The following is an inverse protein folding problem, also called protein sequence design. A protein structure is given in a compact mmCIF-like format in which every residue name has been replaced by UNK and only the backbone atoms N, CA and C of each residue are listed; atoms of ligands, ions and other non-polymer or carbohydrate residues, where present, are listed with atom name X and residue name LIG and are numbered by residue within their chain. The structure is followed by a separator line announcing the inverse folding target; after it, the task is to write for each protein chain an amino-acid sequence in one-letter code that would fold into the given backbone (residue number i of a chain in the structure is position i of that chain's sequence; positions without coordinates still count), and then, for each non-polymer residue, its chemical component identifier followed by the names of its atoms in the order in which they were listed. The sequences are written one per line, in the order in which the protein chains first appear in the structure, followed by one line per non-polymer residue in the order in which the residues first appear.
data_IF_299992636055
#
_entry.id   IF_299992636055
#
_cell.length_a   1.000
_cell.length_b   1.000
_cell.length_c   1.000
_cell.angle_alpha   90.00
_cell.angle_beta   90.00
_cell.angle_gamma   90.00
#
_symmetry.space_group_name_H-M   'P 1'
#
loop_
_entity.id
_entity.type
_entity.pdbx_description
1 polymer ?
#
# COMPACT_ATOMS: atom_id res chain seq x y z
N UNK A 1 -23.42 -57.76 -24.47
CA UNK A 1 -24.40 -56.71 -24.32
C UNK A 1 -24.28 -56.38 -22.66
N UNK A 2 -24.11 -56.91 -21.53
CA UNK A 2 -24.65 -56.42 -19.79
C UNK A 2 -23.22 -56.08 -19.44
N UNK A 3 -21.80 -56.28 -19.96
CA UNK A 3 -20.57 -55.75 -19.75
C UNK A 3 -20.53 -54.02 -20.59
N UNK A 4 -21.32 -54.10 -21.43
CA UNK A 4 -21.41 -52.62 -22.27
C UNK A 4 -22.57 -51.54 -21.17
N UNK A 5 -23.57 -52.30 -20.82
CA UNK A 5 -24.61 -51.44 -20.13
C UNK A 5 -23.87 -50.64 -18.79
N UNK A 6 -23.60 -52.02 -18.03
CA UNK A 6 -22.57 -51.89 -16.92
C UNK A 6 -21.17 -50.94 -16.57
N UNK A 7 -20.76 -50.57 -17.50
CA UNK A 7 -19.60 -49.60 -18.28
C UNK A 7 -20.14 -48.20 -18.77
N UNK A 8 -21.31 -48.24 -19.54
CA UNK A 8 -22.55 -46.82 -19.25
C UNK A 8 -22.38 -46.71 -18.45
N UNK A 9 -23.09 -47.27 -17.45
CA UNK A 9 -23.84 -46.94 -16.17
C UNK A 9 -22.87 -46.43 -14.61
N UNK A 10 -21.61 -47.31 -14.88
CA UNK A 10 -20.52 -46.75 -14.25
C UNK A 10 -19.84 -45.46 -14.55
N UNK A 11 -19.88 -45.02 -15.68
CA UNK A 11 -19.37 -43.63 -16.85
C UNK A 11 -20.53 -42.91 -16.55
N UNK A 12 -21.86 -42.82 -16.25
CA UNK A 12 -22.58 -41.80 -16.19
C UNK A 12 -23.17 -41.92 -14.54
N UNK A 13 -22.35 -42.56 -13.69
CA UNK A 13 -22.56 -42.23 -11.90
C UNK A 13 -20.81 -41.13 -11.95
N UNK A 14 -19.76 -42.03 -12.38
CA UNK A 14 -18.52 -41.73 -12.43
C UNK A 14 -18.69 -39.58 -12.70
N UNK A 15 -19.59 -39.52 -13.93
CA UNK A 15 -19.76 -38.17 -14.41
C UNK A 15 -20.34 -37.45 -13.62
N UNK A 16 -21.67 -38.03 -12.78
CA UNK A 16 -22.62 -37.18 -11.60
C UNK A 16 -21.90 -37.03 -10.59
N UNK A 17 -20.75 -37.83 -10.13
CA UNK A 17 -20.35 -37.52 -9.12
C UNK A 17 -19.54 -36.55 -9.46
N UNK A 18 -18.37 -36.65 -10.55
CA UNK A 18 -18.09 -35.15 -10.81
C UNK A 18 -18.12 -33.92 -10.91
N UNK A 19 -19.44 -34.04 -11.52
CA UNK A 19 -20.29 -32.53 -11.56
C UNK A 19 -20.32 -32.26 -9.95
N UNK A 20 -21.04 -32.96 -9.18
CA UNK A 20 -21.75 -32.58 -8.23
C UNK A 20 -20.28 -32.31 -7.06
N UNK A 21 -18.90 -33.15 -7.36
CA UNK A 21 -18.28 -32.12 -6.40
C UNK A 21 -17.29 -31.17 -7.13
N UNK A 22 -17.59 -30.79 -8.17
CA UNK A 22 -16.92 -29.58 -9.24
C UNK A 22 -18.08 -29.05 -8.81
N UNK A 23 -19.64 -28.82 -8.66
CA UNK A 23 -20.32 -27.96 -7.70
C UNK A 23 -20.03 -27.28 -6.63
N UNK A 24 -19.47 -28.54 -5.47
CA UNK A 24 -19.66 -27.95 -4.15
C UNK A 24 -18.02 -27.13 -4.46
N UNK A 25 -17.29 -27.91 -5.23
CA UNK A 25 -16.04 -26.67 -5.07
C UNK A 25 -16.04 -25.54 -5.50
N UNK A 26 -16.65 -25.34 -6.55
CA UNK A 26 -17.17 -24.02 -7.28
C UNK A 26 -18.01 -23.16 -5.73
N UNK A 27 -18.76 -23.71 -5.19
CA UNK A 27 -19.62 -23.49 -3.94
C UNK A 27 -19.34 -23.02 -2.96
N UNK A 28 -18.20 -23.45 -3.53
CA UNK A 28 -16.86 -23.28 -1.75
C UNK A 28 -16.01 -21.98 -2.05
N UNK A 29 -15.51 -22.00 -3.59
CA UNK A 29 -14.06 -21.17 -3.34
C UNK A 29 -15.09 -19.95 -3.69
N UNK A 30 -16.68 -19.52 -4.10
CA UNK A 30 -17.71 -18.67 -4.55
C UNK A 30 -17.84 -17.95 -3.40
N UNK A 31 -17.92 -18.83 -2.15
CA UNK A 31 -18.59 -18.23 -0.88
C UNK A 31 -17.25 -17.98 0.08
N UNK A 32 -16.09 -18.32 -0.41
CA UNK A 32 -14.61 -17.87 0.44
C UNK A 32 -14.04 -16.76 -0.53
N UNK A 33 -14.28 -16.61 -1.71
CA UNK A 33 -14.05 -15.42 -2.45
C UNK A 33 -15.26 -14.25 -1.95
N UNK A 34 -16.72 -14.43 -1.60
CA UNK A 34 -17.40 -13.17 -1.38
C UNK A 34 -17.02 -13.08 0.58
N UNK A 35 -16.36 -13.83 0.89
CA UNK A 35 -15.94 -13.58 2.36
C UNK A 35 -14.72 -12.44 2.49
N UNK A 36 -13.61 -12.61 1.84
CA UNK A 36 -12.32 -12.34 1.70
C UNK A 36 -12.34 -10.81 0.62
N UNK A 37 -13.55 -10.75 -0.30
CA UNK A 37 -14.03 -9.44 -1.06
C UNK A 37 -14.65 -8.99 0.25
N UNK A 38 -15.52 -8.98 0.88
CA UNK A 38 -15.86 -8.31 2.24
C UNK A 38 -14.97 -7.87 3.14
N UNK A 39 -13.60 -8.08 3.38
CA UNK A 39 -12.68 -7.71 3.86
C UNK A 39 -11.28 -6.84 3.91
N UNK A 40 -11.97 -6.63 2.39
CA UNK A 40 -11.01 -5.68 1.26
C UNK A 40 -11.57 -4.14 1.02
N UNK A 41 -11.92 -3.21 1.62
CA UNK A 41 -12.41 -2.11 1.23
C UNK A 41 -11.78 -0.87 0.29
N UNK A 42 -12.09 -0.88 -0.68
CA UNK A 42 -11.25 0.50 -1.61
C UNK A 42 -11.65 2.18 -1.06
N UNK A 43 -10.85 2.60 -0.96
CA UNK A 43 -10.73 4.09 -1.42
C UNK A 43 -10.88 4.43 -2.00
N UNK A 44 -10.93 5.56 -2.97
CA UNK A 44 -10.11 6.68 -3.86
C UNK A 44 -11.08 7.77 -3.33
N UNK A 45 -9.37 8.23 -2.62
CA UNK A 45 -9.56 10.00 -2.62
C UNK A 45 -8.72 10.78 -3.98
N UNK A 46 -9.49 11.68 -4.01
CA UNK A 46 -9.25 12.72 -4.91
C UNK A 46 -9.03 14.10 -4.25
N UNK A 47 -8.31 14.95 -4.66
CA UNK A 47 -8.06 16.14 -4.35
C UNK A 47 -8.07 17.10 -5.33
N UNK A 48 -8.34 18.15 -6.13
CA UNK A 48 -7.90 19.00 -7.35
C UNK A 48 -7.61 20.04 -7.24
N UNK A 49 -6.80 21.40 -7.69
CA UNK A 49 -6.12 22.09 -7.41
C UNK A 49 -5.54 22.92 -8.41
N UNK A 50 -6.28 23.96 -9.25
CA UNK A 50 -6.03 24.57 -10.42
C UNK A 50 -5.83 23.71 -11.54
N UNK A 51 -5.01 23.29 -12.52
CA UNK A 51 -5.25 22.38 -13.66
C UNK A 51 -4.77 20.83 -13.24
N UNK A 52 -4.35 20.90 -11.51
CA UNK A 52 -3.69 19.64 -11.11
C UNK A 52 -4.67 18.57 -10.57
N UNK A 53 -4.61 17.85 -10.93
CA UNK A 53 -5.27 16.21 -10.20
C UNK A 53 -4.65 15.47 -8.76
N UNK A 54 -5.10 15.17 -7.75
CA UNK A 54 -4.06 14.27 -6.73
C UNK A 54 -5.33 13.16 -6.35
N UNK A 55 -4.36 11.39 -6.62
CA UNK A 55 -5.68 10.46 -6.97
C UNK A 55 -4.99 9.62 -5.78
N UNK A 56 -5.14 9.21 -4.95
CA UNK A 56 -4.79 8.06 -3.49
C UNK A 56 -5.59 7.40 -3.59
N UNK A 57 -5.33 6.35 -4.07
CA UNK A 57 -5.93 4.76 -3.73
C UNK A 57 -5.55 4.13 -2.52
N UNK A 58 -6.23 3.74 -1.68
CA UNK A 58 -5.88 3.21 -0.38
C UNK A 58 -6.76 1.55 -0.37
N UNK A 59 -6.06 0.68 -0.14
CA UNK A 59 -6.91 -0.74 0.86
C UNK A 59 -7.01 -0.88 1.93
N UNK A 60 -8.15 -0.82 2.70
CA UNK A 60 -8.38 -1.21 3.55
C UNK A 60 -8.60 -2.94 3.47
N UNK A 61 -7.73 -3.77 4.50
CA UNK A 61 -7.59 -4.89 4.51
C UNK A 61 -8.17 -5.53 5.68
N UNK A 62 -8.84 -6.04 6.09
CA UNK A 62 -8.76 -6.50 7.73
C UNK A 62 -8.45 -8.15 7.26
N UNK A 63 -7.07 -8.61 8.27
CA UNK A 63 -7.18 -9.84 8.82
C UNK A 63 -8.05 -10.33 10.20
N UNK A 64 -8.92 -11.12 9.97
CA UNK A 64 -10.39 -11.41 10.97
C UNK A 64 -9.54 -12.60 11.71
N UNK A 65 -8.07 -13.28 11.63
CA UNK A 65 -7.92 -14.78 11.42
C UNK A 65 -6.64 -14.74 12.97
N UNK A 66 -6.58 -15.60 13.43
CA UNK A 66 -5.26 -15.83 14.29
C UNK A 66 -3.72 -15.81 13.87
N UNK A 67 -3.83 -16.14 12.45
CA UNK A 67 -2.39 -16.37 11.46
C UNK A 67 -2.18 -14.96 10.35
N UNK A 68 -1.02 -15.11 10.08
CA UNK A 68 -0.29 -13.93 9.42
C UNK A 68 -1.50 -14.44 7.75
N UNK A 69 -1.63 -13.19 7.33
CA UNK A 69 -2.47 -13.05 5.89
C UNK A 69 -1.57 -12.30 4.69
N UNK A 70 -0.86 -13.81 3.85
CA UNK A 70 -0.02 -12.86 2.66
C UNK A 70 -1.04 -12.31 1.60
N UNK A 71 -0.48 -10.94 1.25
CA UNK A 71 -1.78 -10.65 0.27
C UNK A 71 -1.00 -9.87 -1.33
N UNK A 72 -1.46 -10.13 -2.54
CA UNK A 72 -0.45 -10.13 -3.21
C UNK A 72 -1.68 -9.27 -3.75
N UNK A 73 -1.32 -7.46 -4.56
CA UNK A 73 -2.13 -6.58 -5.20
C UNK A 73 -1.80 -6.69 -6.76
N UNK A 74 -2.02 -6.80 -7.43
CA UNK A 74 -1.92 -6.77 -8.98
C UNK A 74 -3.18 -5.25 -9.56
N UNK A 75 -2.34 -4.32 -9.98
CA UNK A 75 -3.34 -3.39 -10.54
C UNK A 75 -3.09 -3.73 -12.40
N UNK A 76 -4.63 -3.90 -13.22
CA UNK A 76 -4.51 -4.34 -14.43
C UNK A 76 -5.36 -3.15 -14.92
N UNK A 77 -6.38 -2.23 -14.63
CA UNK A 77 -6.61 -0.99 -15.24
C UNK A 77 -6.70 0.03 -14.80
N UNK A 78 -6.04 1.31 -15.25
CA UNK A 78 -6.77 2.63 -15.26
C UNK A 78 -7.24 3.43 -16.48
N UNK A 79 -8.30 3.60 -16.41
CA UNK A 79 -9.28 4.00 -17.74
C UNK A 79 -9.67 5.40 -17.26
N UNK A 80 -9.02 6.45 -17.98
CA UNK A 80 -8.41 6.82 -19.52
C UNK A 80 -7.01 6.25 -18.80
N UNK A 81 -5.88 5.73 -19.50
CA UNK A 81 -4.52 5.75 -19.58
C UNK A 81 -3.79 6.90 -19.00
N UNK A 82 -3.58 6.53 -17.83
CA UNK A 82 -2.88 7.87 -17.04
C UNK A 82 -1.39 8.78 -17.73
N UNK A 83 -1.27 9.70 -18.20
CA UNK A 83 -0.35 10.11 -19.05
C UNK A 83 1.22 10.74 -18.08
N UNK A 84 0.88 10.65 -16.86
CA UNK A 84 1.67 11.38 -15.91
C UNK A 84 2.26 10.24 -15.58
N UNK A 85 3.39 10.84 -14.54
CA UNK A 85 4.06 10.23 -13.57
C UNK A 85 3.28 9.17 -12.17
N UNK A 86 3.13 7.71 -12.85
CA UNK A 86 2.33 7.02 -11.27
C UNK A 86 3.69 6.55 -10.75
N UNK A 87 3.89 6.90 -9.27
CA UNK A 87 3.83 6.14 -8.20
C UNK A 87 3.38 4.94 -8.08
N UNK A 88 3.09 4.01 -8.95
CA UNK A 88 3.00 2.58 -8.78
C UNK A 88 4.04 1.78 -7.99
N UNK A 89 3.25 1.18 -6.46
CA UNK A 89 4.20 0.62 -6.41
C UNK A 89 3.70 -0.72 -6.80
N UNK A 90 4.19 -1.40 -7.78
CA UNK A 90 4.49 -2.68 -8.97
C UNK A 90 3.82 -4.20 -7.50
N UNK A 91 3.71 -4.99 -8.48
CA UNK A 91 2.79 -5.73 -7.36
C UNK A 91 3.37 -5.99 -5.58
N UNK A 92 2.69 -5.54 -5.04
CA UNK A 92 3.03 -5.33 -3.52
C UNK A 92 2.48 -6.74 -3.22
N UNK A 93 3.60 -7.33 -2.72
CA UNK A 93 3.44 -8.64 -1.81
C UNK A 93 3.07 -8.44 -0.40
N UNK A 94 2.37 -8.42 0.18
CA UNK A 94 1.98 -7.46 1.92
C UNK A 94 1.92 -9.12 2.88
N UNK A 95 2.40 -8.90 4.11
CA UNK A 95 1.66 -9.69 5.10
C UNK A 95 1.19 -8.91 6.50
N UNK A 96 -0.12 -9.15 6.38
CA UNK A 96 -1.35 -8.31 7.67
C UNK A 96 -1.26 -9.36 8.51
N UNK A 97 -0.78 -8.86 9.88
CA UNK A 97 -0.53 -9.18 11.20
C UNK A 97 -2.48 -10.00 11.05
N UNK A 98 -1.81 -10.85 12.16
CA UNK A 98 -3.51 -11.20 12.94
C UNK A 98 -4.66 -10.32 13.44
N UNK A 99 -5.43 -10.44 13.37
CA UNK A 99 -6.50 -9.36 14.14
C UNK A 99 -6.18 -7.97 14.07
N UNK A 100 -5.82 -7.56 12.93
CA UNK A 100 -5.31 -6.43 12.26
C UNK A 100 -6.36 -5.63 11.27
N UNK A 101 -6.86 -4.48 11.18
CA UNK A 101 -7.22 -3.79 9.65
C UNK A 101 -5.82 -2.88 9.53
N UNK A 102 -5.31 -3.01 8.20
CA UNK A 102 -4.64 -2.32 7.60
C UNK A 102 -4.68 -1.24 6.62
N UNK A 103 -4.41 -0.08 6.44
CA UNK A 103 -4.81 0.71 5.48
C UNK A 103 -3.62 0.91 4.65
N UNK A 104 -3.83 0.08 3.42
CA UNK A 104 -2.46 0.30 2.36
C UNK A 104 -2.58 1.11 1.06
N UNK A 105 -1.91 2.11 1.16
CA UNK A 105 -1.73 2.89 0.18
C UNK A 105 -1.20 2.54 -1.18
N UNK A 106 -1.90 2.15 -2.44
CA UNK A 106 -1.62 1.12 -3.66
C UNK A 106 -1.06 1.99 -4.58
N UNK A 107 -1.86 3.44 -4.84
CA UNK A 107 -1.79 4.60 -5.99
C UNK A 107 -1.54 5.58 -5.36
N UNK A 108 -0.74 6.15 -5.70
CA UNK A 108 -0.16 7.76 -4.81
C UNK A 108 -0.19 8.52 -6.59
N UNK A 109 -1.06 9.55 -7.28
CA UNK A 109 -0.75 9.75 -8.79
C UNK A 109 -0.92 11.59 -8.74
N UNK A 110 -0.06 11.85 -9.78
CA UNK A 110 -0.21 13.54 -9.78
C UNK A 110 -0.84 13.77 -11.36
N UNK A 111 -1.57 14.32 -11.71
CA UNK A 111 -2.29 14.65 -13.02
C UNK A 111 -2.61 16.19 -13.56
N UNK A 112 -2.11 16.18 -14.49
CA UNK A 112 -1.71 18.07 -15.08
C UNK A 112 -3.63 17.86 -16.09
N UNK A 113 -4.47 17.21 -15.28
CA UNK A 113 -5.59 17.90 -15.97
C UNK A 113 -6.93 17.93 -15.24
N UNK A 114 -8.12 18.59 -15.72
CA UNK A 114 -9.43 18.21 -15.22
C UNK A 114 -9.84 16.69 -15.14
N UNK A 115 -10.08 16.04 -13.78
CA UNK A 115 -10.00 14.69 -13.33
C UNK A 115 -11.81 15.13 -13.16
N UNK A 116 -12.42 14.77 -14.58
CA UNK A 116 -13.99 14.40 -14.59
C UNK A 116 -13.80 12.81 -15.10
N UNK A 117 -13.01 12.35 -15.87
CA UNK A 117 -12.73 11.25 -16.48
C UNK A 117 -12.27 9.62 -15.86
N UNK A 118 -12.29 9.50 -14.85
CA UNK A 118 -11.44 8.19 -13.93
C UNK A 118 -12.94 7.74 -13.49
N UNK A 119 -13.16 6.94 -14.53
CA UNK A 119 -14.30 5.99 -14.63
C UNK A 119 -14.00 4.83 -14.04
N UNK A 120 -12.85 3.93 -14.09
CA UNK A 120 -12.67 2.59 -13.97
C UNK A 120 -11.12 2.58 -13.26
N UNK A 121 -11.02 1.83 -11.87
CA UNK A 121 -9.94 1.13 -11.37
C UNK A 121 -10.12 0.02 -11.21
N UNK A 122 -10.00 -1.16 -11.67
CA UNK A 122 -9.99 -1.97 -11.42
C UNK A 122 -8.21 -3.07 -10.92
N UNK A 123 -8.77 -3.06 -10.19
CA UNK A 123 -7.70 -4.02 -8.50
C UNK A 123 -8.06 -5.27 -8.36
N UNK A 124 -7.28 -5.99 -8.85
CA UNK A 124 -6.90 -7.45 -8.67
C UNK A 124 -5.92 -8.05 -7.77
N UNK A 125 -6.82 -8.28 -6.66
CA UNK A 125 -6.52 -8.84 -4.87
C UNK A 125 -6.25 -10.34 -5.07
N UNK A 126 -5.14 -10.83 -4.65
CA UNK A 126 -4.71 -12.03 -4.87
C UNK A 126 -4.73 -12.46 -2.84
N UNK A 127 -5.39 -13.23 -2.11
CA UNK A 127 -4.98 -13.60 -0.25
C UNK A 127 -4.70 -14.81 -0.51
N UNK A 128 -3.61 -15.48 0.07
CA UNK A 128 -2.91 -16.15 0.30
C UNK A 128 -2.68 -16.53 1.87
N UNK A 129 -3.79 -17.30 2.80
CA UNK A 129 -3.74 -17.66 4.06
C UNK A 129 -2.90 -18.99 4.05
N UNK A 130 -2.09 -19.13 5.23
CA UNK A 130 -2.17 -20.32 5.74
C UNK A 130 -3.02 -21.55 6.01
N UNK A 131 -4.22 -21.26 6.27
CA UNK A 131 -5.38 -22.27 5.88
C UNK A 131 -5.83 -22.47 4.36
N UNK A 132 -5.39 -21.81 3.53
CA UNK A 132 -5.41 -21.75 1.94
C UNK A 132 -4.43 -22.97 1.78
N UNK A 133 -3.59 -22.71 2.29
CA UNK A 133 -2.46 -23.21 1.13
C UNK A 133 -1.88 -24.60 2.51
N UNK A 134 -2.95 -24.73 3.48
CA UNK A 134 -2.61 -25.97 3.93
C UNK A 134 -3.95 -26.77 3.34
N UNK A 135 -4.80 -26.18 3.04
CA UNK A 135 -6.28 -27.19 1.89
C UNK A 135 -5.73 -27.28 0.65
N UNK A 136 -4.23 -26.69 0.33
CA UNK A 136 -3.89 -27.07 -0.97
C UNK A 136 -4.93 -26.40 -1.92
N UNK A 137 -5.64 -25.21 -1.56
CA UNK A 137 -6.61 -24.25 -2.66
C UNK A 137 -5.78 -23.27 -3.26
N UNK A 138 -5.83 -22.90 -4.49
CA UNK A 138 -5.38 -21.57 -4.64
C UNK A 138 -5.42 -20.74 -4.26
N UNK A 139 -4.72 -19.43 -4.05
CA UNK A 139 -5.28 -17.95 -3.74
C UNK A 139 -6.41 -17.72 -3.90
N UNK A 140 -7.24 -16.89 -3.65
CA UNK A 140 -8.21 -16.51 -3.62
C UNK A 140 -7.94 -15.23 -4.13
N UNK A 141 -8.80 -15.15 -5.31
CA UNK A 141 -8.51 -13.89 -6.63
C UNK A 141 -10.02 -12.75 -6.70
N UNK A 142 -10.16 -12.09 -6.62
CA UNK A 142 -10.94 -11.22 -7.39
C UNK A 142 -10.87 -10.20 -7.66
N UNK A 143 -11.81 -9.15 -8.35
CA UNK A 143 -11.51 -8.14 -9.32
C UNK A 143 -12.72 -7.03 -8.16
N UNK A 144 -11.82 -5.87 -7.72
CA UNK A 144 -11.97 -4.84 -6.91
C UNK A 144 -12.02 -3.35 -7.98
N UNK A 145 -13.58 -3.08 -7.86
CA UNK A 145 -13.84 -1.51 -9.04
C UNK A 145 -14.19 -0.29 -7.91
N UNK A 146 -13.99 0.67 -8.65
CA UNK A 146 -14.01 2.00 -7.39
C UNK A 146 -15.37 1.62 -7.05
N UNK A 147 -15.70 2.02 -5.58
CA UNK A 147 -16.93 1.93 -5.09
C UNK A 147 -17.25 3.34 -4.32
N UNK A 148 -16.31 4.19 -4.07
CA UNK A 148 -16.30 5.61 -3.30
C UNK A 148 -15.31 6.63 -4.06
N UNK A 149 -15.58 7.68 -4.07
CA UNK A 149 -15.01 8.76 -4.48
C UNK A 149 -15.13 9.80 -3.74
N UNK A 150 -13.84 10.18 -2.49
CA UNK A 150 -13.82 10.97 -1.67
C UNK A 150 -12.53 11.93 -1.51
N UNK A 151 -13.20 13.29 -1.49
CA UNK A 151 -12.77 14.46 -1.52
C UNK A 151 -11.32 14.57 -0.61
N UNK A 152 -10.44 14.42 -0.58
CA UNK A 152 -9.04 14.91 0.49
C UNK A 152 -9.11 15.81 0.95
N UNK A 153 -9.63 15.99 2.42
CA UNK A 153 -9.33 17.18 3.01
C UNK A 153 -8.30 17.63 4.35
N UNK A 154 -7.30 16.22 4.09
CA UNK A 154 -6.55 16.36 5.28
C UNK A 154 -5.33 15.76 4.88
N UNK A 155 -4.08 16.63 4.96
CA UNK A 155 -2.64 15.66 4.48
C UNK A 155 -2.56 14.07 4.42
N UNK A 156 -1.97 13.84 3.71
CA UNK A 156 -1.84 12.33 3.74
C UNK A 156 -0.43 11.98 3.05
N UNK A 157 -0.15 10.68 3.18
CA UNK A 157 1.30 9.90 2.81
C UNK A 157 1.46 8.78 3.09
N UNK A 158 2.67 8.23 2.32
CA UNK A 158 3.59 7.41 2.69
C UNK A 158 4.54 7.22 2.75
N UNK A 159 5.02 6.45 4.02
CA UNK A 159 6.68 6.41 4.64
C UNK A 159 7.29 4.57 4.15
N UNK A 160 8.28 5.13 3.68
CA UNK A 160 9.01 4.05 3.33
C UNK A 160 10.32 3.89 4.09
N UNK A 161 10.31 2.39 4.97
CA UNK A 161 11.80 2.55 5.71
C UNK A 161 12.41 1.50 4.52
N UNK A 162 13.47 1.81 4.79
CA UNK A 162 14.57 0.78 3.57
C UNK A 162 15.82 1.03 4.62
N UNK A 163 16.49 -0.41 4.45
CA UNK A 163 17.69 -0.59 5.15
C UNK A 163 18.67 -0.40 4.50
N UNK A 164 19.13 -0.31 3.15
CA UNK A 164 20.19 0.22 2.65
C UNK A 164 21.03 1.46 3.34
N UNK A 165 20.26 2.60 4.05
CA UNK A 165 20.27 3.46 4.23
C UNK A 165 20.61 3.76 5.95
N UNK A 166 20.04 2.53 6.69
CA UNK A 166 20.48 1.85 8.09
C UNK A 166 19.78 3.46 9.26
N UNK A 167 19.23 3.98 8.58
CA UNK A 167 18.98 5.42 9.83
C UNK A 167 18.25 6.24 8.91
N UNK A 168 17.58 5.77 7.98
CA UNK A 168 16.67 7.41 7.55
C UNK A 168 15.39 6.38 6.84
N UNK A 169 14.46 6.65 6.69
CA UNK A 169 13.08 6.42 6.18
C UNK A 169 12.67 7.25 5.08
N UNK A 170 12.08 6.94 4.04
CA UNK A 170 12.04 8.28 2.83
C UNK A 170 10.19 8.44 3.18
N UNK A 171 9.50 9.65 2.84
CA UNK A 171 8.26 10.42 3.69
C UNK A 171 7.90 10.64 2.25
N UNK A 172 6.99 10.47 1.81
CA UNK A 172 6.38 11.16 0.57
C UNK A 172 4.79 11.97 1.41
N UNK A 173 4.92 13.19 1.61
CA UNK A 173 3.28 13.61 2.30
C UNK A 173 3.06 14.94 1.26
N UNK A 174 1.13 14.39 0.78
CA UNK A 174 0.30 15.55 -0.01
C UNK A 174 0.07 16.30 1.19
N UNK A 175 0.04 18.12 0.81
CA UNK A 175 -0.52 18.85 1.88
C UNK A 175 -1.81 19.27 0.73
N UNK A 176 -3.15 19.00 0.85
CA UNK A 176 -4.34 19.37 -0.11
C UNK A 176 -4.90 20.47 0.82
N UNK A 177 -4.17 20.97 1.59
CA UNK A 177 -4.44 22.40 2.99
C UNK A 177 -4.35 23.69 2.10
N UNK A 178 -4.80 24.89 1.92
CA UNK A 178 -4.91 25.76 1.35
C UNK A 178 -3.51 27.29 2.07
N UNK A 179 -2.81 26.15 3.44
CA UNK A 179 -1.64 26.76 4.46
C UNK A 179 -0.58 25.72 4.90
N UNK A 180 0.46 26.61 4.98
CA UNK A 180 1.47 25.34 5.02
C UNK A 180 1.78 24.88 6.03
N UNK A 181 2.17 23.38 6.10
CA UNK A 181 2.40 22.66 7.20
C UNK A 181 3.64 22.41 7.64
N UNK A 182 3.72 22.59 8.61
CA UNK A 182 5.60 22.51 9.34
C UNK A 182 5.49 21.13 10.10
N UNK A 183 6.51 20.50 10.30
CA UNK A 183 6.61 19.38 10.57
C UNK A 183 7.87 19.91 11.87
N UNK A 184 6.91 19.55 12.87
CA UNK A 184 8.09 20.18 14.23
C UNK A 184 9.56 18.71 14.69
N UNK A 185 8.39 17.55 14.77
CA UNK A 185 8.75 16.27 15.42
C UNK A 185 7.73 15.38 14.56
N UNK A 186 8.75 13.70 15.10
CA UNK A 186 7.84 12.93 14.13
C UNK A 186 8.01 11.60 15.14
N UNK A 187 7.21 10.81 15.24
CA UNK A 187 7.23 9.33 16.22
C UNK A 187 7.50 8.33 14.67
N UNK A 188 7.65 7.22 15.07
CA UNK A 188 7.79 5.87 14.29
C UNK A 188 6.94 4.82 15.53
N UNK A 189 5.49 4.45 15.37
CA UNK A 189 5.37 3.55 16.10
C UNK A 189 5.19 1.67 14.87
N UNK A 190 5.04 0.98 15.36
CA UNK A 190 4.94 -0.75 15.19
C UNK A 190 3.05 -0.81 14.92
N UNK A 191 2.43 -1.06 14.98
CA UNK A 191 0.87 -1.53 14.08
C UNK A 191 0.71 -1.95 15.75
N UNK A 192 1.06 -2.40 16.93
CA UNK A 192 0.31 -3.02 18.36
C UNK A 192 0.63 -1.47 18.86
N UNK A 193 1.06 -0.42 18.47
CA UNK A 193 1.17 1.00 18.96
C UNK A 193 2.55 1.11 19.76
N UNK A 194 3.54 -0.18 19.68
CA UNK A 194 4.97 0.52 20.12
C UNK A 194 5.76 1.07 19.63
N UNK A 195 6.18 2.35 20.91
CA UNK A 195 6.89 3.78 20.05
C UNK A 195 8.16 3.19 20.15
N UNK A 196 8.70 2.89 18.53
CA UNK A 196 10.04 2.48 17.86
C UNK A 196 11.13 3.52 17.69
N UNK A 197 10.46 4.60 17.71
CA UNK A 197 11.38 6.26 17.53
C UNK A 197 10.80 7.15 17.75
N UNK A 198 10.94 8.23 18.79
CA UNK A 198 10.95 9.68 18.47
C UNK A 198 11.77 10.95 18.47
N UNK A 199 11.73 11.65 17.39
CA UNK A 199 12.81 12.62 16.77
C UNK A 199 12.09 14.02 16.60
N UNK A 200 12.99 14.80 16.90
CA UNK A 200 12.21 16.30 17.22
C UNK A 200 13.47 16.56 16.14
N UNK A 201 13.34 18.00 15.33
CA UNK A 201 13.79 18.41 14.18
C UNK A 201 14.41 20.31 14.86
N UNK A 202 15.63 20.15 14.58
CA UNK A 202 16.29 21.38 15.01
C UNK A 202 15.99 22.64 14.22
N UNK A 203 15.30 22.41 13.15
CA UNK A 203 15.00 23.48 12.05
C UNK A 203 13.60 22.19 12.11
N UNK A 204 12.56 23.19 11.44
CA UNK A 204 11.22 22.89 11.23
C UNK A 204 11.38 22.97 9.98
N UNK A 205 10.49 21.63 9.41
CA UNK A 205 10.20 21.44 7.77
C UNK A 205 9.20 22.35 7.11
N UNK A 206 9.22 22.66 6.53
CA UNK A 206 8.35 23.33 5.52
C UNK A 206 7.73 23.12 4.76
N UNK A 207 6.18 22.45 4.70
CA UNK A 207 5.57 21.64 3.47
C UNK A 207 4.40 22.70 2.79
N UNK A 208 4.71 23.07 1.80
CA UNK A 208 4.14 23.81 1.19
C UNK A 208 2.47 23.69 0.80
N UNK A 209 1.72 24.47 1.13
CA UNK A 209 0.26 23.98 0.86
C UNK A 209 0.32 23.82 -0.93
N UNK A 210 -0.66 22.99 -0.91
CA UNK A 210 -1.03 22.26 -2.35
C UNK A 210 0.32 21.46 -2.68
N UNK A 211 1.16 20.98 -2.33
CA UNK A 211 2.53 19.92 -2.78
C UNK A 211 2.68 19.04 -2.32
N UNK A 212 3.14 17.89 -3.11
CA UNK A 212 3.70 16.55 -2.94
C UNK A 212 5.05 16.61 -2.16
N UNK A 213 5.45 16.69 -1.70
CA UNK A 213 6.71 16.96 -0.97
C UNK A 213 7.20 15.09 -0.49
N UNK A 214 8.52 15.02 -1.21
CA UNK A 214 8.69 13.87 -0.90
C UNK A 214 10.42 14.06 -0.06
N UNK A 215 10.61 13.11 0.80
CA UNK A 215 12.26 13.53 1.77
C UNK A 215 12.66 12.14 2.55
N UNK A 216 13.93 12.52 3.34
CA UNK A 216 14.22 11.38 3.69
C UNK A 216 14.32 11.82 5.19
N UNK A 217 14.09 10.84 6.56
CA UNK A 217 14.12 11.84 7.46
C UNK A 217 14.94 10.38 8.65
N UNK A 218 15.66 11.05 9.54
CA UNK A 218 16.65 9.74 10.58
C UNK A 218 15.32 8.90 11.08
N UNK A 219 16.26 7.60 11.65
CA UNK A 219 15.63 7.14 12.51
C UNK A 219 16.52 7.69 14.00
N UNK A 220 17.71 8.08 14.31
CA UNK A 220 18.73 8.14 14.86
C UNK A 220 18.99 9.33 15.10
N UNK A 221 19.48 9.93 16.54
CA UNK A 221 19.94 11.27 16.16
C UNK A 221 21.42 11.67 16.02
N UNK A 222 21.08 12.75 14.85
CA UNK A 222 22.40 13.10 13.49
C UNK A 222 21.96 14.50 12.82
N UNK A 223 23.13 15.05 12.22
CA UNK A 223 22.83 15.89 11.48
C UNK A 223 22.41 15.24 9.99
N UNK A 224 21.76 15.54 9.21
CA UNK A 224 21.06 14.71 8.09
C UNK A 224 20.86 16.48 7.40
N UNK A 225 21.66 15.60 5.81
CA UNK A 225 21.66 16.60 4.72
C UNK A 225 20.78 15.82 3.52
N UNK A 226 19.49 15.54 3.56
CA UNK A 226 18.74 15.14 2.25
C UNK A 226 16.92 15.34 2.29
N UNK A 227 17.06 15.81 1.41
CA UNK A 227 15.51 16.32 1.67
C UNK A 227 15.43 17.07 -0.20
N UNK A 228 14.37 16.25 -0.81
CA UNK A 228 13.81 16.15 -2.20
C UNK A 228 12.67 16.95 -2.44
N UNK A 229 12.23 17.63 -2.25
CA UNK A 229 11.30 18.50 -2.40
C UNK A 229 10.41 18.32 -3.64
N UNK A 230 9.98 17.48 -4.06
CA UNK A 230 9.13 17.40 -5.86
C UNK A 230 8.30 18.19 -5.63
N UNK A 231 8.23 19.50 -5.60
CA UNK A 231 6.91 20.90 -5.17
C UNK A 231 6.28 20.53 -6.86
N UNK A 232 5.33 19.23 -7.12
CA UNK A 232 4.36 19.48 -8.07
C UNK A 232 3.64 21.06 -8.06
N UNK A 233 3.18 21.84 -8.80
CA UNK A 233 3.28 21.98 -10.24
C UNK A 233 4.96 22.38 -10.88
N UNK A 234 5.91 23.21 -10.43
CA UNK A 234 6.45 23.63 -11.57
C UNK A 234 7.75 22.97 -11.42
N UNK A 235 8.54 21.97 -11.97
CA UNK A 235 9.19 21.29 -12.06
C UNK A 235 9.89 20.68 -10.56
N UNK A 236 10.82 19.37 -11.27
CA UNK A 236 11.43 19.21 -9.46
C UNK A 236 12.25 20.11 -9.11
N UNK A 237 11.90 20.87 -8.09
CA UNK A 237 12.79 21.39 -7.49
C UNK A 237 13.19 20.76 -6.03
N UNK A 238 14.52 20.47 -6.56
CA UNK A 238 15.25 19.58 -5.78
C UNK A 238 16.16 21.10 -4.71
N UNK A 239 15.27 21.42 -3.51
CA UNK A 239 16.07 21.79 -2.60
C UNK A 239 16.52 20.76 -1.29
N UNK A 240 17.94 21.19 -1.13
CA UNK A 240 18.01 20.40 -0.36
C UNK A 240 18.12 21.17 1.20
N UNK A 241 17.51 20.34 1.88
CA UNK A 241 17.33 20.48 3.62
C UNK A 241 18.11 20.25 4.63
N UNK A 242 19.04 21.02 5.28
CA UNK A 242 19.55 20.44 6.40
C UNK A 242 19.28 20.78 7.98
N UNK A 243 18.99 19.78 8.74
CA UNK A 243 18.37 19.91 9.96
C UNK A 243 19.63 19.03 10.79
N UNK A 244 20.08 19.12 12.12
CA UNK A 244 20.29 18.34 13.07
C UNK A 244 18.96 17.87 13.63
N UNK A 245 18.91 16.11 14.51
CA UNK A 245 17.96 15.66 14.64
C UNK A 245 18.32 15.02 16.07
N UNK A 246 17.43 15.15 17.03
CA UNK A 246 17.47 14.75 18.30
C UNK A 246 16.50 13.45 18.85
N UNK A 247 16.57 12.10 18.67
CA UNK A 247 15.95 10.86 18.59
C UNK A 247 16.10 10.43 20.03
N UNK A 248 15.15 9.99 20.31
CA UNK A 248 14.93 8.73 21.58
C UNK A 248 14.48 7.41 20.92
N UNK A 249 15.35 6.81 20.82
CA UNK A 249 15.20 5.22 20.29
C UNK A 249 14.69 4.37 21.17
N UNK A 250 13.30 3.94 21.21
CA UNK A 250 13.18 3.22 22.23
C UNK A 250 12.88 1.68 21.83
N UNK A 251 13.31 1.25 20.15
CA UNK A 251 13.17 -0.23 20.20
C UNK A 251 14.68 -0.23 18.47
N UNK A 252 14.94 -1.04 18.86
CA UNK A 252 16.11 -1.45 17.81
C UNK A 252 15.27 -1.70 16.61
N UNK A 253 15.44 -0.94 15.70
CA UNK A 253 14.80 -1.53 14.34
C UNK A 253 15.47 -2.94 13.78
N UNK A 254 14.56 -4.00 13.33
CA UNK A 254 15.44 -5.34 12.89
C UNK A 254 16.24 -4.83 11.45
N UNK A 255 17.30 -6.05 11.81
CA UNK A 255 17.88 -5.81 10.60
C UNK A 255 17.43 -6.45 9.04
N UNK A 256 16.13 -7.20 9.20
CA UNK A 256 15.76 -7.59 8.24
C UNK A 256 14.25 -7.28 8.03
N UNK A 257 14.38 -6.88 6.48
CA UNK A 257 13.20 -6.23 5.56
C UNK A 257 11.86 -7.18 5.99
N UNK A 258 11.73 -8.46 6.42
CA UNK A 258 10.65 -9.29 6.67
C UNK A 258 10.12 -9.14 8.03
N UNK A 259 10.96 -8.47 9.20
CA UNK A 259 10.60 -8.69 10.21
C UNK A 259 10.64 -7.00 10.83
N UNK A 260 10.73 -5.86 10.06
CA UNK A 260 10.03 -4.52 10.34
C UNK A 260 9.02 -4.70 10.47
N UNK A 261 8.23 -4.93 11.49
CA UNK A 261 6.41 -4.57 11.81
C UNK A 261 6.24 -3.44 11.31
N UNK A 262 5.07 -3.58 9.84
CA UNK A 262 4.22 -3.17 9.54
C UNK A 262 3.96 -1.70 10.44
N UNK A 263 4.28 -0.53 10.30
CA UNK A 263 3.81 0.71 11.21
C UNK A 263 2.73 1.73 10.92
N UNK A 264 3.00 3.20 11.79
CA UNK A 264 2.98 4.23 11.12
C UNK A 264 3.49 5.60 11.41
N UNK A 265 4.16 6.60 11.00
CA UNK A 265 4.82 7.81 11.45
C UNK A 265 3.79 8.79 12.04
N UNK A 266 3.79 9.11 13.33
CA UNK A 266 3.11 10.24 13.01
C UNK A 266 3.71 11.48 13.34
N UNK A 267 3.65 12.59 12.04
CA UNK A 267 3.82 13.87 11.95
C UNK A 267 3.45 14.73 13.04
N UNK A 268 4.55 15.45 13.55
CA UNK A 268 3.90 16.65 14.52
C UNK A 268 4.21 17.71 14.13
N UNK A 269 2.61 18.11 13.85
CA UNK A 269 3.29 19.49 12.84
C UNK A 269 1.81 20.89 13.77
N UNK A 270 2.71 21.83 12.70
CA UNK A 270 1.64 22.65 13.48
C UNK A 270 -0.35 23.27 13.56
N UNK A 271 -0.48 21.72 12.83
CA UNK A 271 -2.10 21.66 11.92
C UNK A 271 -2.63 20.78 12.88
N UNK A 272 -1.50 19.92 13.63
CA UNK A 272 -2.53 18.72 14.43
C UNK A 272 -0.75 17.58 14.19
N UNK A 273 -1.90 16.25 14.99
CA UNK A 273 -1.32 15.42 14.13
C UNK A 273 -1.78 14.39 12.88
N UNK A 274 -0.30 13.97 12.30
CA UNK A 274 -0.63 13.37 10.93
C UNK A 274 -0.15 11.93 10.94
N UNK A 275 -1.23 11.34 10.50
CA UNK A 275 -0.65 9.91 10.75
C UNK A 275 -0.29 9.25 9.33
N UNK A 276 0.62 8.69 8.99
CA UNK A 276 1.47 8.20 7.57
C UNK A 276 1.58 6.69 7.82
N UNK A 277 0.79 5.81 7.09
CA UNK A 277 1.40 4.53 7.18
C UNK A 277 3.08 4.47 6.61
N UNK A 278 3.53 3.36 7.52
CA UNK A 278 5.30 3.13 7.24
C UNK A 278 4.70 1.50 6.72
N UNK A 279 6.12 1.48 5.41
CA UNK A 279 5.80 0.22 4.79
C UNK A 279 7.28 -0.17 4.68
N UNK A 280 7.65 -1.59 4.72
CA UNK A 280 8.95 -1.89 4.35
C UNK A 280 8.63 -1.75 2.77
N UNK A 281 10.10 -0.98 2.55
CA UNK A 281 10.79 -0.71 1.33
C UNK A 281 10.37 -2.18 0.42
N UNK A 282 9.52 -2.34 -0.56
CA UNK A 282 9.77 -3.56 -1.11
C UNK A 282 11.39 -4.12 -1.59
N UNK A 283 11.87 -5.26 -1.46
CA UNK A 283 12.56 -5.96 -2.02
C UNK A 283 12.89 -5.51 -3.38
N UNK A 284 13.10 -4.36 -3.74
CA UNK A 284 13.68 -4.39 -5.39
C UNK A 284 14.44 -5.67 -5.62
N UNK A 285 13.27 -6.22 -6.48
CA UNK A 285 13.69 -7.67 -7.48
C UNK A 285 15.09 -6.87 -8.30
N UNK A 286 16.10 -6.94 -7.57
CA UNK A 286 17.55 -6.61 -8.27
C UNK A 286 17.61 -8.10 -8.95
N UNK A 287 16.87 -8.06 -10.03
CA UNK A 287 16.97 -8.83 -11.15
C UNK A 287 15.86 -8.63 -12.66
N UNK A 288 15.90 -8.09 -12.84
CA UNK A 288 15.17 -7.25 -14.29
C UNK A 288 16.32 -6.17 -15.25
N UNK A 289 17.62 -6.21 -15.34
CA UNK A 289 17.90 -5.82 -16.22
C UNK A 289 19.33 -7.19 -16.26
N UNK A 290 19.78 -7.87 -17.44
CA UNK A 290 20.17 -8.32 -17.67
C UNK A 290 20.05 -9.61 -18.85
N UNK A 291 18.96 -9.66 -19.86
CA UNK A 291 18.93 -10.65 -20.72
C UNK A 291 17.37 -9.29 -21.63
N UNK A 292 17.58 -8.28 -22.43
CA UNK A 292 17.37 -7.52 -23.30
C UNK A 292 18.21 -7.19 -24.28
N UNK A 293 19.36 -8.17 -24.54
CA UNK A 293 20.08 -7.50 -25.70
C UNK A 293 19.87 -9.12 -26.67
N UNK A 294 18.88 -8.90 -27.83
CA UNK A 294 18.95 -9.27 -29.39
C UNK A 294 17.96 -8.62 -29.63
#
# INVERSE_FOLDING_TARGET
MILVIIGAYLSMIVISLKNEVNALRTGMLRSVSEYYESLTKPMLYISTYGNYSFVALYLNITNPTNELMNITINIITIQPPIPYQVFLAYPMAFIIPPKTTVSLPVILNLFNSSMNNITNINITITILTNELANLRLPGVTYNVSIIEVIPMKQPMGIAFYGLTQGSLFSLRVMDPLSSSMTIISYEMYAYNGSLLTSCILSKSLVINPMSFTGFSLPTRSGTFSTLFIVNMPSSRLETSFSASTICTVNYTLPTNDAELPYGYVMLNTNIGNITIPLIPFPPIFHNITSNASH
#
